data_IF_243781664977
#
_entry.id   IF_243781664977
#
_cell.length_a   1.000
_cell.length_b   1.000
_cell.length_c   1.000
_cell.angle_alpha   90.00
_cell.angle_beta   90.00
_cell.angle_gamma   90.00
#
_symmetry.space_group_name_H-M   'P 1'
#
loop_
_entity.id
_entity.type
_entity.pdbx_description
1 polymer ?
#
# COMPACT_ATOMS: atom_id res chain seq x y z
N UNK A 1 47.81 9.81 -31.15
CA UNK A 1 48.09 10.84 -31.77
C UNK A 1 47.01 12.32 -31.65
N UNK A 2 46.85 13.22 -30.67
CA UNK A 2 47.66 14.44 -30.12
C UNK A 2 47.16 14.24 -28.41
N UNK A 3 48.22 14.53 -27.59
CA UNK A 3 48.33 15.04 -26.75
C UNK A 3 47.42 16.04 -25.41
N UNK A 4 47.86 16.28 -24.62
CA UNK A 4 48.45 16.85 -23.70
C UNK A 4 48.22 16.25 -22.43
N UNK A 5 49.30 16.09 -21.86
CA UNK A 5 49.37 16.00 -19.65
C UNK A 5 49.12 17.05 -19.37
N UNK A 6 48.43 17.58 -18.38
CA UNK A 6 48.62 18.58 -17.01
C UNK A 6 48.29 17.67 -15.83
N UNK A 7 49.72 17.77 -14.92
CA UNK A 7 49.62 17.48 -14.01
C UNK A 7 48.78 18.20 -12.48
N UNK A 8 47.74 17.72 -12.44
CA UNK A 8 47.42 18.26 -11.02
C UNK A 8 47.93 17.08 -9.90
N UNK A 9 48.62 17.54 -9.35
CA UNK A 9 48.89 16.58 -7.79
C UNK A 9 47.86 17.48 -6.83
N UNK A 10 46.49 16.52 -6.64
CA UNK A 10 45.78 16.89 -5.18
C UNK A 10 45.84 15.72 -4.47
N UNK A 11 45.67 16.42 -3.50
CA UNK A 11 45.81 16.02 -1.78
C UNK A 11 45.64 14.28 -1.32
N UNK A 12 46.18 13.84 -0.87
CA UNK A 12 45.68 12.27 -0.13
C UNK A 12 44.76 12.87 1.07
N UNK A 13 43.44 12.30 0.86
CA UNK A 13 42.53 12.83 1.38
C UNK A 13 42.49 11.38 2.72
N UNK A 14 43.10 12.17 3.69
CA UNK A 14 42.67 11.34 5.18
C UNK A 14 41.39 11.75 5.93
N UNK A 15 40.27 10.67 5.93
CA UNK A 15 39.37 11.46 6.68
C UNK A 15 39.43 10.27 8.01
N UNK A 16 39.61 11.57 9.00
CA UNK A 16 39.61 11.30 10.26
C UNK A 16 38.09 11.15 10.84
N UNK A 17 37.47 10.48 11.15
CA UNK A 17 36.55 10.19 11.76
C UNK A 17 36.65 10.35 13.26
N UNK A 18 36.51 11.15 14.30
CA UNK A 18 36.63 10.94 15.92
C UNK A 18 35.80 10.69 16.40
N UNK A 19 35.68 9.42 17.27
CA UNK A 19 34.39 9.12 18.35
C UNK A 19 34.92 9.26 19.36
N UNK A 20 34.64 10.50 20.60
CA UNK A 20 34.97 10.71 21.80
C UNK A 20 34.11 9.84 22.81
N UNK A 21 34.40 8.76 23.27
CA UNK A 21 33.70 8.45 24.04
C UNK A 21 34.61 8.38 25.26
N UNK A 22 34.26 9.13 26.35
CA UNK A 22 35.33 9.01 27.80
C UNK A 22 35.01 7.75 28.78
N UNK A 23 35.77 7.18 29.46
CA UNK A 23 37.20 7.51 29.52
C UNK A 23 38.40 6.83 28.65
N UNK A 24 37.50 6.14 27.25
CA UNK A 24 38.76 5.44 26.54
C UNK A 24 38.68 5.97 25.27
N UNK A 25 39.93 6.70 24.98
CA UNK A 25 39.57 7.11 23.41
C UNK A 25 40.02 6.05 22.45
N UNK A 26 39.18 5.84 21.69
CA UNK A 26 39.06 4.63 20.83
C UNK A 26 39.13 5.43 19.04
N UNK A 27 40.89 5.31 18.90
CA UNK A 27 40.70 6.40 17.35
C UNK A 27 40.50 5.01 16.18
N UNK A 28 40.23 5.02 14.75
CA UNK A 28 39.40 4.66 13.93
C UNK A 28 40.20 5.16 13.11
N UNK A 29 40.91 4.68 12.11
CA UNK A 29 41.98 4.98 11.09
C UNK A 29 41.06 4.08 10.17
N UNK A 30 41.02 4.76 8.61
CA UNK A 30 40.49 4.17 7.41
C UNK A 30 40.86 4.58 6.55
N UNK A 31 41.68 3.78 5.90
CA UNK A 31 42.67 4.28 4.40
C UNK A 31 41.50 3.69 3.04
N UNK A 32 41.72 4.74 2.20
CA UNK A 32 41.10 3.99 1.22
C UNK A 32 42.20 3.92 -0.42
N UNK A 33 42.30 2.77 -0.78
CA UNK A 33 43.32 2.96 -1.96
C UNK A 33 42.36 2.65 -3.31
N UNK A 34 42.60 3.18 -4.58
CA UNK A 34 41.61 2.55 -5.78
C UNK A 34 42.46 1.40 -6.20
N UNK A 35 41.42 0.01 -6.14
CA UNK A 35 41.61 -0.75 -6.91
C UNK A 35 40.93 -2.03 -6.24
N UNK A 36 40.46 -2.23 -4.84
CA UNK A 36 39.66 -2.93 -3.96
C UNK A 36 39.13 -2.60 -2.82
N UNK A 37 38.45 -2.33 -2.49
CA UNK A 37 38.31 -1.83 -1.31
C UNK A 37 38.51 -3.07 0.02
N UNK A 38 39.90 -2.63 0.40
CA UNK A 38 40.25 -3.15 1.65
C UNK A 38 40.60 -2.29 2.42
N UNK A 39 38.98 -1.89 3.31
CA UNK A 39 38.28 -1.72 4.76
C UNK A 39 40.08 -2.03 5.78
N UNK A 40 41.31 -1.40 6.12
CA UNK A 40 41.86 -1.74 7.39
C UNK A 40 41.62 -0.94 8.33
N UNK A 41 40.97 -1.36 9.48
CA UNK A 41 41.06 -0.90 10.63
C UNK A 41 41.57 -1.14 11.73
N UNK A 42 42.51 0.04 12.10
CA UNK A 42 42.88 -0.49 13.66
C UNK A 42 42.53 0.62 14.70
N UNK A 43 42.69 0.03 15.69
CA UNK A 43 42.14 0.48 16.77
C UNK A 43 43.33 0.85 17.97
N UNK A 44 43.37 1.79 17.85
CA UNK A 44 44.18 2.31 19.03
C UNK A 44 43.55 2.66 19.91
N UNK A 45 43.55 2.05 21.96
CA UNK A 45 43.33 2.35 23.19
C UNK A 45 44.42 2.98 23.54
N UNK A 46 44.13 3.96 23.93
CA UNK A 46 44.85 4.65 25.20
C UNK A 46 44.28 5.16 26.40
N UNK A 47 45.10 4.37 27.64
CA UNK A 47 44.77 4.71 29.01
C UNK A 47 45.53 5.54 29.47
N UNK A 48 45.36 6.43 30.19
CA UNK A 48 46.17 7.36 30.99
C UNK A 48 46.26 7.08 32.12
N UNK A 49 46.74 5.59 32.42
CA UNK A 49 46.36 5.42 34.21
C UNK A 49 48.04 4.61 33.67
N UNK A 50 48.66 4.79 34.98
CA UNK A 50 49.84 3.62 35.25
C UNK A 50 50.65 3.07 34.72
N UNK A 51 51.69 4.27 34.58
CA UNK A 51 52.86 3.66 33.59
C UNK A 51 53.52 2.24 33.17
N UNK A 52 53.06 2.18 32.26
CA UNK A 52 53.85 0.52 31.83
C UNK A 52 53.55 0.35 30.30
N UNK A 53 54.02 -0.05 29.59
CA UNK A 53 54.56 -0.28 28.14
C UNK A 53 53.72 -0.17 27.46
N UNK A 54 53.83 0.00 26.12
CA UNK A 54 52.89 0.69 24.76
C UNK A 54 53.50 -0.91 24.41
N UNK A 55 52.26 -1.51 23.90
CA UNK A 55 51.62 -2.62 23.35
C UNK A 55 50.83 -1.89 22.00
N UNK A 56 51.08 -2.14 20.61
CA UNK A 56 50.46 -1.67 19.62
C UNK A 56 50.08 -2.98 19.45
N UNK A 57 49.14 -3.44 19.14
CA UNK A 57 48.27 -4.22 18.71
C UNK A 57 47.64 -4.31 17.06
N UNK A 58 48.17 -4.49 15.83
CA UNK A 58 47.33 -4.28 14.84
C UNK A 58 46.82 -5.44 14.35
N UNK A 59 45.53 -5.22 14.82
CA UNK A 59 44.44 -6.19 13.97
C UNK A 59 44.59 -6.10 12.60
N UNK A 60 44.82 -7.08 11.56
CA UNK A 60 44.59 -7.05 10.15
C UNK A 60 43.33 -7.67 9.61
N UNK A 61 42.75 -8.54 10.10
CA UNK A 61 41.72 -9.08 9.34
C UNK A 61 40.49 -10.12 10.28
N UNK A 62 39.80 -9.49 10.77
CA UNK A 62 38.34 -9.99 11.11
C UNK A 62 37.30 -9.59 10.49
N UNK A 63 36.24 -10.54 10.56
CA UNK A 63 35.21 -10.11 9.41
C UNK A 63 34.02 -9.20 10.42
N UNK A 64 33.20 -8.31 10.29
CA UNK A 64 32.53 -7.10 10.81
C UNK A 64 31.66 -7.74 11.85
N UNK A 65 31.22 -8.82 11.81
CA UNK A 65 30.15 -9.63 12.82
C UNK A 65 31.01 -10.07 14.31
N UNK A 66 32.28 -10.17 13.80
CA UNK A 66 33.08 -10.57 15.14
C UNK A 66 33.20 -9.02 16.01
N UNK A 67 33.59 -8.29 15.13
CA UNK A 67 34.09 -6.98 15.62
C UNK A 67 32.76 -6.52 16.43
N UNK A 68 31.85 -6.18 16.15
CA UNK A 68 30.44 -6.11 16.30
C UNK A 68 30.10 -6.84 17.65
N UNK A 69 30.13 -7.83 17.43
CA UNK A 69 30.05 -8.97 18.83
C UNK A 69 31.19 -8.72 20.22
N UNK A 70 32.30 -8.63 19.65
CA UNK A 70 33.12 -8.47 20.84
C UNK A 70 32.20 -6.61 21.32
N UNK A 71 32.16 -6.03 20.72
CA UNK A 71 31.59 -4.46 21.04
C UNK A 71 30.34 -4.99 22.27
N UNK A 72 29.55 -5.20 21.61
CA UNK A 72 28.40 -5.89 22.53
C UNK A 72 28.73 -6.47 23.40
N UNK A 73 29.80 -7.31 23.75
CA UNK A 73 30.35 -8.01 24.75
C UNK A 73 30.85 -7.13 25.83
N UNK A 74 31.52 -6.37 25.07
CA UNK A 74 32.03 -5.04 25.90
C UNK A 74 31.33 -4.17 27.04
N UNK A 75 30.01 -3.86 25.96
CA UNK A 75 29.02 -2.83 26.70
C UNK A 75 28.55 -3.98 28.02
N UNK A 76 28.72 -4.96 27.73
CA UNK A 76 27.09 -6.04 28.57
C UNK A 76 28.27 -6.60 29.60
N UNK A 77 29.38 -6.58 29.76
CA UNK A 77 30.56 -6.82 30.62
C UNK A 77 31.45 -5.97 31.71
N UNK A 78 31.67 -4.55 31.28
CA UNK A 78 31.97 -3.52 31.26
C UNK A 78 31.32 -2.14 31.63
N UNK A 79 30.42 -2.07 30.99
CA UNK A 79 29.78 -0.66 30.96
C UNK A 79 28.53 -0.71 32.15
N UNK A 80 27.52 -2.05 31.40
CA UNK A 80 26.26 -1.56 32.76
C UNK A 80 26.59 -2.15 33.82
N UNK A 81 26.97 -2.86 34.29
CA UNK A 81 27.87 -3.08 35.65
C UNK A 81 28.21 -1.65 36.65
N UNK A 82 29.05 -0.75 36.04
CA UNK A 82 29.79 0.33 36.06
C UNK A 82 28.40 1.63 35.97
N UNK A 83 27.57 1.26 35.35
CA UNK A 83 25.97 2.20 35.45
C UNK A 83 25.33 1.83 36.85
N UNK A 84 25.36 0.68 37.27
CA UNK A 84 24.48 -0.26 38.54
C UNK A 84 24.82 0.56 39.25
N UNK A 85 26.04 0.82 39.90
CA UNK A 85 26.78 1.47 41.39
C UNK A 85 26.40 2.85 41.61
N UNK A 86 25.91 3.56 40.39
CA UNK A 86 25.73 4.74 40.46
C UNK A 86 24.15 5.40 41.10
N UNK A 87 23.55 5.36 42.26
CA UNK A 87 22.50 6.01 42.49
C UNK A 87 21.18 5.16 42.34
N UNK A 88 20.80 5.20 42.97
CA UNK A 88 19.16 4.18 43.38
C UNK A 88 18.33 4.61 44.60
N UNK A 89 18.12 5.99 44.59
CA UNK A 89 17.67 6.57 45.45
C UNK A 89 16.57 7.99 45.02
N UNK A 90 16.06 7.97 44.10
CA UNK A 90 15.10 9.37 44.08
C UNK A 90 13.98 8.55 42.61
N UNK A 91 13.09 8.02 42.88
CA UNK A 91 12.06 7.63 42.12
C UNK A 91 10.39 7.87 42.97
N UNK A 92 10.24 8.12 43.57
CA UNK A 92 8.76 8.40 44.10
C UNK A 92 8.46 9.94 44.04
N UNK A 93 9.08 11.03 43.72
CA UNK A 93 8.83 12.51 43.86
C UNK A 93 8.63 13.26 42.41
N UNK A 94 9.12 12.40 40.97
CA UNK A 94 8.75 12.92 39.47
C UNK A 94 7.72 12.57 39.43
N UNK A 95 6.83 11.76 39.62
CA UNK A 95 5.73 11.35 39.03
C UNK A 95 4.41 12.17 38.50
N UNK A 96 4.57 13.53 39.94
CA UNK A 96 3.35 14.62 39.57
C UNK A 96 4.08 15.66 39.28
N UNK A 97 5.78 15.56 38.85
CA UNK A 97 5.97 17.34 37.95
C UNK A 97 5.75 16.94 36.78
N UNK A 98 5.73 15.70 36.25
CA UNK A 98 5.45 15.55 34.53
C UNK A 98 4.41 15.71 33.90
N UNK A 99 3.33 15.81 34.34
CA UNK A 99 2.41 16.21 34.11
C UNK A 99 2.15 17.92 33.34
N UNK A 100 2.88 18.68 34.40
CA UNK A 100 3.12 19.98 33.60
C UNK A 100 4.09 20.27 32.44
N UNK A 101 5.26 18.83 32.80
CA UNK A 101 5.97 19.66 31.64
C UNK A 101 6.06 18.59 30.18
N UNK A 102 4.83 18.07 30.03
CA UNK A 102 3.89 17.33 29.00
C UNK A 102 3.25 18.63 28.08
N UNK A 103 3.35 19.62 28.51
CA UNK A 103 2.51 20.79 28.03
C UNK A 103 3.15 21.98 27.26
N UNK A 104 4.79 21.76 27.95
CA UNK A 104 5.67 22.94 27.27
C UNK A 104 6.76 21.78 26.58
N UNK A 105 6.08 20.30 26.10
CA UNK A 105 7.11 20.27 25.10
C UNK A 105 6.34 19.66 23.56
N UNK A 106 5.49 19.86 23.53
CA UNK A 106 4.68 20.98 22.58
C UNK A 106 5.24 22.03 21.58
N UNK A 107 5.70 22.65 22.47
CA UNK A 107 6.31 23.82 21.93
C UNK A 107 7.81 23.88 21.55
N UNK A 108 8.39 22.88 21.36
CA UNK A 108 9.50 22.58 21.15
C UNK A 108 9.87 20.91 20.20
N UNK A 109 9.32 20.93 18.85
CA UNK A 109 10.15 20.33 18.05
C UNK A 109 10.99 21.04 16.78
N UNK A 110 12.09 21.37 16.92
CA UNK A 110 12.68 21.94 16.13
C UNK A 110 13.64 20.91 15.07
N UNK A 111 13.33 20.77 14.09
CA UNK A 111 13.42 19.90 12.50
C UNK A 111 14.86 19.21 12.77
N UNK A 112 15.12 19.09 13.47
CA UNK A 112 16.93 18.07 13.39
C UNK A 112 17.28 17.01 13.38
N UNK A 113 16.15 15.99 13.22
CA UNK A 113 16.57 14.57 13.76
C UNK A 113 15.95 13.72 12.69
N UNK A 114 15.76 13.91 11.60
CA UNK A 114 15.49 12.93 9.99
C UNK A 114 16.12 13.16 9.25
N UNK A 115 17.56 12.98 9.33
CA UNK A 115 18.07 12.37 8.13
C UNK A 115 18.87 11.49 7.88
N UNK A 116 18.19 10.08 7.91
CA UNK A 116 18.87 9.22 7.40
C UNK A 116 17.83 8.46 5.95
N UNK A 117 17.53 9.44 5.25
CA UNK A 117 17.31 8.74 3.98
C UNK A 117 17.48 9.20 2.93
N UNK A 118 17.43 8.16 1.80
CA UNK A 118 17.81 8.68 0.44
C UNK A 118 17.41 10.19 -0.27
N UNK A 119 18.43 11.30 -0.66
CA UNK A 119 17.93 12.60 -1.55
C UNK A 119 17.33 12.61 -2.65
N UNK A 120 17.75 10.93 -3.33
CA UNK A 120 16.53 11.00 -4.51
C UNK A 120 14.84 11.17 -4.48
N UNK A 121 14.54 11.51 -3.55
CA UNK A 121 13.09 11.93 -3.03
C UNK A 121 12.54 13.01 -2.34
N UNK A 122 12.90 14.11 -2.59
CA UNK A 122 12.53 15.48 -2.05
C UNK A 122 11.18 15.68 -1.95
N UNK A 123 10.38 15.25 -3.21
CA UNK A 123 8.93 15.19 -3.15
C UNK A 123 7.97 14.59 -2.13
N UNK A 124 8.53 13.55 -1.69
CA UNK A 124 7.74 12.38 -0.76
C UNK A 124 8.19 12.98 0.74
N UNK A 125 9.21 13.72 1.13
CA UNK A 125 9.19 13.53 2.19
C UNK A 125 8.22 15.15 2.43
N UNK A 126 8.18 16.30 1.80
CA UNK A 126 7.27 17.29 1.94
C UNK A 126 6.19 16.79 2.28
N UNK A 127 5.83 16.07 1.02
CA UNK A 127 4.62 15.86 0.95
C UNK A 127 3.92 14.43 2.86
N UNK A 128 4.71 13.78 3.16
CA UNK A 128 4.44 13.31 4.39
C UNK A 128 4.31 14.30 5.56
N UNK A 129 5.51 15.24 5.49
CA UNK A 129 5.20 16.27 6.85
C UNK A 129 4.23 16.98 7.15
N UNK A 130 3.74 17.73 5.10
CA UNK A 130 2.59 17.71 5.46
C UNK A 130 1.03 17.35 5.47
N UNK A 131 0.98 15.95 5.31
CA UNK A 131 0.07 15.32 5.69
C UNK A 131 0.04 14.88 7.18
N UNK A 132 1.32 14.80 8.08
CA UNK A 132 0.99 14.66 9.41
C UNK A 132 0.86 15.73 10.17
N UNK A 133 1.14 16.92 9.74
CA UNK A 133 1.34 18.15 10.60
C UNK A 133 -0.47 18.05 10.29
N UNK A 134 -1.29 18.00 9.16
CA UNK A 134 -2.62 18.21 8.94
C UNK A 134 -3.00 17.09 9.67
N UNK A 135 -2.92 16.19 9.88
CA UNK A 135 -3.42 14.89 10.72
C UNK A 135 -3.40 15.01 12.73
N UNK A 136 -2.33 15.70 13.00
CA UNK A 136 -2.67 16.22 14.07
C UNK A 136 -3.19 17.51 14.65
N UNK A 137 -3.77 18.46 13.81
CA UNK A 137 -4.42 19.26 13.88
C UNK A 137 -5.85 18.59 13.92
N UNK A 138 -6.58 17.63 13.04
CA UNK A 138 -7.64 17.31 13.07
C UNK A 138 -8.01 16.10 14.13
N UNK A 139 -6.61 15.76 14.80
CA UNK A 139 -7.22 14.80 16.14
C UNK A 139 -7.24 16.07 17.42
N UNK A 140 -7.11 16.96 17.69
CA UNK A 140 -7.05 18.13 18.35
C UNK A 140 -7.97 18.73 18.14
N UNK A 141 -9.26 18.67 17.18
CA UNK A 141 -10.74 18.97 17.49
C UNK A 141 -11.36 18.10 17.35
N UNK A 142 -11.15 16.80 17.59
CA UNK A 142 -11.83 15.65 17.61
C UNK A 142 -12.88 15.65 18.71
N UNK A 143 -12.69 16.02 20.11
CA UNK A 143 -12.84 15.85 21.21
C UNK A 143 -14.22 16.89 21.13
N UNK A 144 -14.64 18.27 20.10
CA UNK A 144 -15.76 18.91 20.15
C UNK A 144 -17.03 18.53 18.96
N UNK A 145 -16.57 17.54 18.35
CA UNK A 145 -17.74 17.13 16.96
C UNK A 145 -19.05 16.38 16.84
N UNK A 146 -19.32 15.72 18.11
CA UNK A 146 -19.93 14.83 18.03
C UNK A 146 -21.08 15.83 18.49
N UNK A 147 -21.02 17.05 18.39
CA UNK A 147 -22.42 17.74 18.43
C UNK A 147 -22.72 18.36 17.06
N UNK A 148 -22.63 18.49 16.02
CA UNK A 148 -22.93 19.26 14.85
C UNK A 148 -23.30 18.22 13.66
N UNK A 149 -23.95 17.35 14.15
CA UNK A 149 -24.75 16.47 12.86
C UNK A 149 -25.74 17.16 12.41
N UNK A 150 -26.19 17.50 11.06
CA UNK A 150 -27.42 17.99 11.10
C UNK A 150 -28.98 17.13 11.69
N UNK A 151 -29.71 17.22 11.81
CA UNK A 151 -30.78 16.67 12.82
C UNK A 151 -31.68 15.46 11.04
N UNK A 152 -31.00 15.95 9.71
CA UNK A 152 -31.64 15.11 8.88
C UNK A 152 -30.33 15.66 7.40
N UNK A 153 -29.49 14.50 7.56
CA UNK A 153 -28.11 14.39 7.33
C UNK A 153 -28.34 14.13 5.88
N UNK A 154 -29.35 13.65 5.34
CA UNK A 154 -30.10 13.51 3.93
C UNK A 154 -30.54 14.40 3.22
N UNK A 155 -31.58 15.37 4.07
CA UNK A 155 -31.78 16.76 3.05
C UNK A 155 -30.47 17.44 3.36
N UNK A 156 -29.64 17.51 4.19
CA UNK A 156 -28.47 18.38 3.67
C UNK A 156 -27.30 18.21 2.42
N UNK A 157 -27.47 16.73 2.51
CA UNK A 157 -26.77 15.74 1.60
C UNK A 157 -27.57 16.10 0.18
N UNK A 158 -28.49 16.11 0.21
CA UNK A 158 -28.87 16.32 -1.20
C UNK A 158 -28.86 17.87 -1.42
N UNK A 159 -29.04 18.85 -0.64
CA UNK A 159 -29.15 20.24 -0.89
C UNK A 159 -27.38 20.61 -1.16
N UNK A 160 -26.65 20.06 -0.76
CA UNK A 160 -24.73 20.28 -0.75
C UNK A 160 -24.80 19.84 -2.74
N UNK A 161 -24.96 18.24 -2.71
CA UNK A 161 -24.78 17.16 -3.85
C UNK A 161 -25.57 18.41 -4.85
N UNK A 162 -26.72 19.03 -5.18
CA UNK A 162 -27.60 20.39 -5.80
C UNK A 162 -26.28 21.72 -6.00
N UNK A 163 -25.96 22.35 -5.00
CA UNK A 163 -25.33 22.70 -5.50
C UNK A 163 -23.95 22.98 -6.03
N UNK A 164 -23.39 21.46 -5.76
CA UNK A 164 -22.24 21.09 -6.34
C UNK A 164 -22.22 20.65 -7.94
N UNK A 165 -23.78 20.57 -8.59
CA UNK A 165 -23.76 20.39 -9.67
C UNK A 165 -24.11 21.37 -10.54
N UNK A 166 -24.96 22.41 -9.75
CA UNK A 166 -24.67 24.15 -9.84
C UNK A 166 -23.48 24.67 -10.47
N UNK A 167 -22.48 24.24 -9.41
CA UNK A 167 -21.06 24.97 -9.92
C UNK A 167 -20.34 24.21 -11.00
N UNK A 168 -20.56 23.41 -11.66
CA UNK A 168 -19.91 22.72 -12.15
C UNK A 168 -20.40 22.83 -13.90
N UNK A 169 -21.64 23.33 -13.69
CA UNK A 169 -22.45 23.33 -15.33
C UNK A 169 -22.47 25.30 -15.46
N UNK A 170 -21.76 25.90 -14.25
CA UNK A 170 -21.32 26.84 -14.58
C UNK A 170 -20.25 27.29 -14.77
N UNK A 171 -19.23 26.42 -14.52
CA UNK A 171 -17.91 26.49 -14.92
C UNK A 171 -16.86 25.50 -16.21
N UNK A 172 -17.73 24.51 -16.54
CA UNK A 172 -17.42 23.82 -17.46
C UNK A 172 -18.65 23.17 -18.64
N UNK A 173 -18.69 23.57 -19.35
CA UNK A 173 -19.76 23.14 -20.41
C UNK A 173 -19.46 21.59 -20.68
N UNK A 174 -21.16 20.65 -20.20
CA UNK A 174 -20.70 19.37 -20.20
C UNK A 174 -21.82 18.69 -21.09
N UNK A 175 -22.64 20.07 -21.80
CA UNK A 175 -23.72 19.87 -23.12
C UNK A 175 -23.03 19.49 -24.13
N UNK A 176 -22.20 20.34 -24.59
CA UNK A 176 -21.95 20.36 -25.60
C UNK A 176 -20.26 19.46 -25.94
N UNK A 177 -19.88 18.87 -27.29
CA UNK A 177 -18.72 17.65 -27.55
C UNK A 177 -17.12 19.05 -27.02
N UNK A 178 -17.63 20.00 -27.87
CA UNK A 178 -16.21 20.72 -27.38
C UNK A 178 -16.22 21.58 -26.01
N UNK A 179 -17.32 21.77 -25.28
CA UNK A 179 -17.24 22.14 -24.00
C UNK A 179 -16.66 21.22 -23.28
N UNK A 180 -16.97 19.93 -23.01
CA UNK A 180 -16.46 18.58 -22.44
C UNK A 180 -14.27 18.23 -22.56
N UNK A 181 -14.43 18.36 -24.34
CA UNK A 181 -13.27 18.64 -24.75
C UNK A 181 -12.18 19.62 -23.98
N UNK A 182 -13.04 20.84 -23.95
CA UNK A 182 -12.19 22.02 -23.33
C UNK A 182 -11.71 21.72 -21.95
N UNK A 183 -12.72 20.73 -21.21
CA UNK A 183 -12.28 20.76 -19.73
C UNK A 183 -10.70 20.48 -19.70
N UNK A 184 -10.16 21.14 -18.73
CA UNK A 184 -7.98 20.77 -18.86
C UNK A 184 -8.39 19.54 -17.87
N UNK A 185 -7.31 18.38 -18.57
CA UNK A 185 -6.85 17.10 -17.75
C UNK A 185 -6.32 17.14 -16.32
N UNK A 186 -6.06 18.59 -15.83
CA UNK A 186 -5.39 18.87 -14.36
C UNK A 186 -6.48 19.08 -13.59
N UNK A 187 -8.16 19.31 -14.39
CA UNK A 187 -9.65 19.97 -13.45
C UNK A 187 -9.23 19.10 -12.10
N UNK A 188 -9.15 17.76 -11.53
CA UNK A 188 -8.72 17.84 -10.48
C UNK A 188 -8.02 18.03 -9.56
N UNK A 189 -6.75 18.50 -10.19
CA UNK A 189 -5.47 19.06 -8.96
C UNK A 189 -5.66 20.27 -8.06
N UNK A 190 -6.91 21.23 -8.82
CA UNK A 190 -7.38 21.75 -8.04
C UNK A 190 -8.27 21.50 -6.94
N UNK A 191 -7.80 20.29 -6.33
CA UNK A 191 -8.82 19.85 -4.97
C UNK A 191 -8.10 20.45 -3.70
N UNK A 192 -8.39 21.85 -3.70
CA UNK A 192 -8.65 22.58 -2.56
C UNK A 192 -9.33 21.38 -1.80
N UNK A 193 -8.38 20.76 -0.49
CA UNK A 193 -9.42 20.58 0.24
C UNK A 193 -9.98 21.46 1.45
N UNK A 194 -11.42 21.52 1.09
CA UNK A 194 -11.97 22.52 1.38
C UNK A 194 -12.23 22.31 3.16
N UNK A 195 -11.10 23.25 3.94
CA UNK A 195 -11.48 23.16 5.50
C UNK A 195 -12.72 22.56 5.78
N UNK A 196 -13.83 21.98 5.17
CA UNK A 196 -15.14 21.36 5.25
C UNK A 196 -14.57 20.22 5.35
N UNK A 197 -14.38 19.72 6.61
CA UNK A 197 -14.24 18.51 7.34
C UNK A 197 -15.06 16.68 6.25
N UNK A 198 -15.32 16.95 5.47
CA UNK A 198 -15.41 15.80 4.62
C UNK A 198 -14.96 16.08 2.83
N UNK A 199 -14.03 16.16 3.25
CA UNK A 199 -12.67 16.50 1.84
C UNK A 199 -13.47 15.15 0.75
N UNK A 200 -14.71 15.30 0.21
CA UNK A 200 -15.46 13.94 -0.17
C UNK A 200 -15.12 14.10 -2.07
N UNK A 201 -14.49 12.80 -2.16
CA UNK A 201 -14.27 11.91 -3.74
C UNK A 201 -15.86 12.60 -4.81
N UNK A 202 -16.79 12.88 -4.14
CA UNK A 202 -18.04 13.71 -4.79
C UNK A 202 -17.99 14.85 -5.23
N UNK A 203 -16.87 15.62 -4.93
CA UNK A 203 -17.07 17.13 -5.31
C UNK A 203 -15.85 16.82 -6.92
N UNK A 204 -15.68 16.17 -6.92
CA UNK A 204 -14.37 16.03 -8.19
C UNK A 204 -14.62 15.91 -9.41
N UNK A 205 -13.98 16.97 -10.61
CA UNK A 205 -14.95 16.99 -11.98
C UNK A 205 -15.21 15.72 -12.96
N UNK A 206 -14.10 14.57 -12.60
CA UNK A 206 -14.10 13.22 -12.94
C UNK A 206 -15.95 12.71 -12.64
N UNK A 207 -15.69 12.69 -11.13
CA UNK A 207 -17.15 11.84 -10.27
C UNK A 207 -18.12 13.20 -11.53
N UNK A 208 -18.42 14.07 -11.18
CA UNK A 208 -19.72 14.98 -11.81
C UNK A 208 -19.87 14.94 -13.39
N UNK A 209 -18.39 14.14 -14.10
CA UNK A 209 -18.36 13.89 -16.00
C UNK A 209 -19.02 12.05 -15.72
N UNK A 210 -18.62 11.57 -14.63
CA UNK A 210 -19.84 10.77 -14.69
C UNK A 210 -20.98 10.30 -14.56
N UNK A 211 -21.55 11.22 -13.52
CA UNK A 211 -22.48 11.09 -13.42
C UNK A 211 -23.68 12.33 -14.65
N UNK A 212 -22.84 13.15 -15.26
CA UNK A 212 -23.82 13.89 -15.96
C UNK A 212 -23.91 13.11 -17.51
N UNK A 213 -22.42 11.56 -17.80
CA UNK A 213 -22.49 10.64 -18.56
C UNK A 213 -23.89 10.11 -18.13
N UNK A 214 -24.77 9.69 -16.85
CA UNK A 214 -25.86 9.01 -16.81
C UNK A 214 -26.70 9.94 -17.11
N UNK A 215 -26.69 11.20 -17.22
CA UNK A 215 -27.97 12.19 -17.70
C UNK A 215 -27.95 11.86 -18.85
N UNK A 216 -26.86 12.21 -19.67
CA UNK A 216 -26.70 12.10 -21.00
C UNK A 216 -27.15 10.84 -21.85
N UNK A 217 -27.36 9.54 -21.45
CA UNK A 217 -27.40 8.45 -21.75
C UNK A 217 -28.97 8.19 -21.98
N UNK A 218 -29.59 8.74 -20.26
CA UNK A 218 -31.14 8.60 -20.10
C UNK A 218 -31.93 9.63 -20.94
N UNK A 219 -31.29 10.43 -21.48
CA UNK A 219 -31.25 11.76 -22.64
C UNK A 219 -31.77 10.92 -24.23
N UNK A 220 -30.78 10.07 -24.04
CA UNK A 220 -30.21 9.52 -25.48
C UNK A 220 -29.18 9.70 -26.19
N UNK A 221 -28.46 10.86 -25.40
CA UNK A 221 -27.23 11.17 -26.24
C UNK A 221 -26.09 10.08 -25.91
N UNK A 222 -26.05 9.68 -26.62
CA UNK A 222 -24.59 8.55 -25.82
C UNK A 222 -23.48 8.88 -26.28
N UNK A 223 -23.13 9.75 -27.48
CA UNK A 223 -21.91 10.27 -27.77
C UNK A 223 -21.53 11.37 -26.33
N UNK A 224 -22.40 12.20 -25.93
CA UNK A 224 -21.97 13.42 -25.08
C UNK A 224 -21.96 12.38 -23.76
N UNK A 225 -22.57 11.26 -23.34
CA UNK A 225 -22.18 10.52 -22.29
C UNK A 225 -20.79 9.81 -22.39
N UNK A 226 -20.57 9.06 -24.02
CA UNK A 226 -18.97 8.41 -24.18
C UNK A 226 -17.59 9.85 -24.00
N UNK A 227 -18.24 10.72 -24.33
CA UNK A 227 -17.79 12.16 -24.23
C UNK A 227 -17.19 12.13 -22.40
N UNK A 228 -18.04 12.69 -21.40
CA UNK A 228 -18.14 12.68 -20.39
C UNK A 228 -17.49 11.82 -19.47
N UNK A 229 -17.29 10.25 -20.26
CA UNK A 229 -16.51 9.48 -19.38
C UNK A 229 -15.18 9.15 -19.94
N UNK A 230 -14.46 9.51 -21.04
CA UNK A 230 -13.39 9.92 -21.68
C UNK A 230 -12.67 10.42 -20.99
N UNK A 231 -13.56 12.06 -20.97
CA UNK A 231 -12.98 12.72 -20.69
C UNK A 231 -12.36 12.84 -18.34
N UNK A 232 -13.77 12.14 -18.01
CA UNK A 232 -13.37 11.82 -16.80
C UNK A 232 -12.15 10.78 -16.49
N UNK A 233 -11.83 9.65 -17.49
CA UNK A 233 -10.96 8.84 -17.64
C UNK A 233 -9.65 10.26 -17.30
N UNK A 234 -9.53 10.55 -18.61
CA UNK A 234 -8.30 11.78 -19.06
C UNK A 234 -7.90 12.40 -17.60
N UNK A 235 -8.80 12.54 -16.87
CA UNK A 235 -8.45 13.42 -15.82
C UNK A 235 -8.14 12.19 -14.48
N UNK A 236 -8.61 11.13 -14.80
CA UNK A 236 -8.63 10.53 -13.71
C UNK A 236 -6.98 9.50 -13.65
N UNK A 237 -7.00 9.45 -15.24
CA UNK A 237 -5.26 9.10 -15.25
C UNK A 237 -4.26 9.95 -14.91
N UNK A 238 -4.00 11.06 -13.86
CA UNK A 238 -3.30 12.05 -13.76
C UNK A 238 -3.17 12.30 -12.26
N UNK A 239 -4.24 11.62 -11.66
CA UNK A 239 -4.11 11.21 -9.60
C UNK A 239 -3.88 9.69 -9.30
N UNK A 240 -3.74 9.89 -8.13
CA UNK A 240 -3.79 8.16 -7.67
C UNK A 240 -4.55 7.32 -7.70
N UNK A 241 -5.96 7.55 -8.37
CA UNK A 241 -7.00 7.27 -8.54
C UNK A 241 -7.12 6.89 -10.03
N UNK A 242 -6.91 5.25 -10.39
CA UNK A 242 -6.75 5.01 -12.14
C UNK A 242 -8.01 5.01 -12.56
N UNK A 243 -7.46 5.15 -13.74
CA UNK A 243 -8.71 4.68 -14.95
C UNK A 243 -10.15 4.15 -14.10
N UNK A 244 -11.48 4.42 -14.37
CA UNK A 244 -12.11 3.86 -13.63
C UNK A 244 -12.87 2.44 -14.22
N UNK A 245 -12.76 1.59 -13.46
CA UNK A 245 -13.43 0.21 -14.55
C UNK A 245 -14.81 0.83 -15.24
N UNK A 246 -15.67 1.12 -14.26
CA UNK A 246 -16.90 1.42 -14.43
C UNK A 246 -17.36 1.92 -15.52
N UNK A 247 -16.52 3.56 -15.57
CA UNK A 247 -16.04 4.28 -16.62
C UNK A 247 -15.68 3.80 -18.08
N UNK A 248 -15.16 3.09 -18.02
CA UNK A 248 -14.27 2.29 -19.08
C UNK A 248 -15.59 0.89 -19.63
N UNK A 249 -16.26 0.14 -18.65
CA UNK A 249 -17.15 -0.76 -19.38
C UNK A 249 -18.41 -0.04 -19.53
N UNK A 250 -18.62 1.13 -19.52
CA UNK A 250 -19.43 1.52 -19.73
C UNK A 250 -19.67 2.39 -21.22
N UNK A 251 -18.29 2.89 -21.30
CA UNK A 251 -17.79 3.52 -22.50
C UNK A 251 -17.86 2.53 -24.05
N UNK A 252 -17.68 0.88 -23.42
CA UNK A 252 -17.59 -0.51 -24.31
C UNK A 252 -18.87 -0.27 -24.84
N UNK A 253 -19.69 -0.86 -23.41
CA UNK A 253 -21.57 -0.84 -23.93
C UNK A 253 -22.38 -0.15 -24.78
N UNK A 254 -21.99 1.55 -24.14
CA UNK A 254 -22.38 2.97 -25.33
C UNK A 254 -21.87 2.79 -26.87
N UNK A 255 -20.34 2.33 -26.74
CA UNK A 255 -20.04 2.06 -28.34
C UNK A 255 -21.17 1.55 -29.43
N UNK A 256 -21.18 -0.05 -28.32
CA UNK A 256 -21.84 -1.20 -29.00
C UNK A 256 -23.45 -0.68 -29.04
N UNK A 257 -24.15 0.29 -28.32
CA UNK A 257 -25.45 0.74 -28.64
C UNK A 257 -25.32 1.47 -29.19
N UNK A 258 -24.42 1.83 -30.17
CA UNK A 258 -24.26 2.61 -31.58
C UNK A 258 -24.09 2.15 -32.67
N UNK A 259 -23.99 0.79 -32.46
CA UNK A 259 -23.30 0.04 -33.50
C UNK A 259 -21.99 0.05 -33.87
N UNK A 260 -21.64 0.83 -33.04
CA UNK A 260 -19.66 0.96 -33.25
C UNK A 260 -18.62 -0.17 -32.58
N UNK A 261 -19.07 -1.17 -33.10
CA UNK A 261 -18.24 -2.20 -32.52
C UNK A 261 -16.88 -1.99 -32.73
N UNK A 262 -16.29 -1.98 -33.93
CA UNK A 262 -14.68 -1.81 -34.06
C UNK A 262 -14.25 -0.61 -33.11
N UNK A 263 -14.56 0.35 -32.60
CA UNK A 263 -14.33 1.29 -31.62
C UNK A 263 -14.76 0.86 -30.45
N UNK A 264 -15.73 0.14 -29.69
CA UNK A 264 -15.46 -0.70 -28.89
C UNK A 264 -14.77 -2.00 -28.62
N UNK A 265 -14.24 -2.33 -29.35
CA UNK A 265 -13.05 -3.39 -29.66
C UNK A 265 -11.70 -2.94 -29.55
N UNK A 266 -11.61 -1.74 -29.95
CA UNK A 266 -10.63 -0.68 -29.45
C UNK A 266 -10.30 -0.25 -28.15
N UNK A 267 -11.51 -0.03 -27.88
CA UNK A 267 -11.68 0.76 -26.32
C UNK A 267 -11.11 -0.12 -25.18
N UNK A 268 -11.78 -1.90 -25.08
CA UNK A 268 -12.17 -2.79 -24.67
C UNK A 268 -10.40 -3.14 -24.32
N UNK A 269 -9.32 -3.09 -25.59
CA UNK A 269 -8.07 -3.56 -26.23
C UNK A 269 -7.10 -2.24 -24.67
N UNK A 270 -7.52 -0.86 -24.60
CA UNK A 270 -7.18 0.23 -24.42
C UNK A 270 -7.11 -0.28 -22.56
N UNK A 271 -8.55 -0.89 -22.14
CA UNK A 271 -8.78 -1.32 -20.89
C UNK A 271 -7.94 -2.41 -20.34
N UNK A 272 -8.26 -3.59 -21.13
CA UNK A 272 -7.02 -4.44 -20.88
C UNK A 272 -6.00 -4.61 -20.64
N UNK A 273 -5.37 -3.99 -21.22
CA UNK A 273 -3.67 -2.88 -21.05
C UNK A 273 -3.96 -2.04 -19.62
N UNK A 274 -4.82 -1.86 -19.32
CA UNK A 274 -4.35 -0.66 -18.07
C UNK A 274 -4.92 -1.72 -17.15
N UNK A 275 -5.69 -2.97 -17.25
CA UNK A 275 -5.99 -4.02 -15.96
C UNK A 275 -4.84 -4.94 -15.90
N UNK A 276 -4.62 -5.10 -16.82
CA UNK A 276 -2.87 -5.93 -16.93
C UNK A 276 -1.99 -5.54 -15.78
N UNK A 277 -1.78 -4.32 -16.01
CA UNK A 277 -1.02 -3.04 -16.04
C UNK A 277 -1.23 -3.32 -13.85
N UNK A 278 -2.68 -3.03 -13.66
CA UNK A 278 -2.95 -2.56 -12.46
C UNK A 278 -2.88 -3.74 -11.65
N UNK A 279 -3.23 -5.06 -12.25
CA UNK A 279 -3.01 -6.23 -11.54
C UNK A 279 -1.85 -6.64 -11.29
N UNK A 280 -0.52 -6.33 -11.57
CA UNK A 280 0.57 -6.39 -11.37
C UNK A 280 0.72 -5.35 -10.17
N UNK A 281 0.77 -4.23 -10.66
CA UNK A 281 0.35 -3.11 -9.33
C UNK A 281 -0.13 -3.64 -8.14
N UNK A 282 -1.27 -4.35 -8.62
CA UNK A 282 -2.17 -4.66 -7.24
C UNK A 282 -1.41 -6.12 -6.18
N UNK A 283 -1.35 -6.61 -7.26
CA UNK A 283 -0.08 -8.15 -6.91
C UNK A 283 0.92 -7.30 -5.53
N UNK A 284 2.31 -6.08 -6.28
CA UNK A 284 2.95 -5.63 -5.95
C UNK A 284 2.64 -5.06 -4.54
N UNK A 285 1.86 -4.18 -4.41
CA UNK A 285 1.02 -4.01 -3.79
C UNK A 285 0.50 -4.61 -1.91
N UNK A 286 -0.01 -5.81 -2.61
CA UNK A 286 -0.55 -6.52 -1.75
C UNK A 286 0.78 -6.82 -1.17
N UNK A 287 1.61 -7.63 -1.49
CA UNK A 287 2.88 -8.10 -0.70
C UNK A 287 3.51 -7.31 -0.46
N UNK A 288 3.70 -6.02 -0.32
CA UNK A 288 4.44 -4.82 0.10
C UNK A 288 3.87 -4.45 1.40
N UNK A 289 2.35 -4.66 1.10
CA UNK A 289 1.50 -4.08 2.22
C UNK A 289 1.71 -5.40 3.19
N UNK A 290 1.76 -6.49 3.16
CA UNK A 290 2.03 -7.87 3.81
C UNK A 290 3.26 -7.73 4.21
N UNK A 291 4.26 -7.65 3.37
CA UNK A 291 5.69 -7.83 3.80
C UNK A 291 6.00 -6.61 5.28
N UNK A 292 5.07 -5.40 4.43
CA UNK A 292 5.55 -4.13 5.32
C UNK A 292 4.98 -3.93 6.93
N UNK A 293 3.81 -5.14 6.60
CA UNK A 293 3.12 -5.27 8.23
C UNK A 293 4.16 -6.39 8.66
N UNK A 294 4.58 -7.31 8.71
CA UNK A 294 5.52 -7.98 8.67
C UNK A 294 6.41 -7.48 9.37
N UNK A 295 7.13 -6.42 8.87
CA UNK A 295 8.59 -5.69 9.66
C UNK A 295 7.84 -4.78 10.55
N UNK A 296 6.93 -3.95 10.42
CA UNK A 296 6.26 -3.36 11.71
C UNK A 296 6.02 -3.52 12.82
N UNK A 297 5.24 -4.95 12.54
CA UNK A 297 5.31 -6.09 13.47
C UNK A 297 6.28 -7.20 13.97
N UNK A 298 7.75 -6.87 13.25
CA UNK A 298 8.63 -7.51 13.32
C UNK A 298 8.46 -9.08 13.97
N UNK A 299 7.77 -9.42 12.83
CA UNK A 299 7.47 -10.85 12.81
C UNK A 299 7.55 -11.49 11.09
N UNK A 300 7.95 -13.05 11.61
CA UNK A 300 8.28 -13.45 9.66
C UNK A 300 6.86 -14.43 9.97
N UNK A 301 6.12 -14.44 10.49
CA UNK A 301 4.62 -15.23 10.54
C UNK A 301 3.37 -14.73 9.42
N UNK A 302 2.43 -15.53 8.69
CA UNK A 302 1.60 -15.60 7.62
C UNK A 302 0.77 -15.75 7.79
N UNK A 303 -0.77 -15.91 8.38
CA UNK A 303 -1.63 -16.35 8.50
C UNK A 303 -3.02 -15.71 7.19
N UNK A 304 -3.27 -17.16 6.99
CA UNK A 304 -4.38 -17.09 5.85
C UNK A 304 -5.37 -17.55 6.28
N UNK A 305 -6.58 -16.49 6.27
CA UNK A 305 -7.82 -16.66 6.41
C UNK A 305 -9.03 -17.74 5.61
N UNK A 306 -10.82 -17.58 5.53
CA UNK A 306 -11.36 -18.70 4.57
C UNK A 306 -12.05 -17.68 3.75
N UNK A 307 -12.69 -18.17 2.55
CA UNK A 307 -13.47 -17.45 1.49
C UNK A 307 -14.44 -18.05 1.49
N UNK A 308 -14.56 -19.57 1.84
CA UNK A 308 -15.99 -20.57 1.84
C UNK A 308 -15.92 -20.87 0.65
N UNK A 309 -15.99 -20.35 -0.65
CA UNK A 309 -15.77 -21.29 -2.12
C UNK A 309 -14.84 -21.06 -2.49
N UNK A 310 -13.39 -21.62 -2.37
CA UNK A 310 -11.87 -21.14 -2.98
C UNK A 310 -12.31 -22.74 -4.19
N UNK A 311 -11.37 -22.40 -5.15
CA UNK A 311 -10.81 -23.89 -5.91
C UNK A 311 -9.97 -25.16 -4.76
N UNK A 312 -10.01 -25.95 -5.08
CA UNK A 312 -8.98 -27.32 -4.33
C UNK A 312 -7.72 -26.86 -3.96
N UNK A 313 -6.83 -25.84 -5.18
CA UNK A 313 -5.76 -25.91 -4.50
C UNK A 313 -5.73 -24.64 -3.20
N UNK A 314 -6.91 -23.95 -3.44
CA UNK A 314 -6.61 -22.87 -2.13
C UNK A 314 -7.70 -23.59 -0.85
N UNK A 315 -7.97 -24.72 -0.96
CA UNK A 315 -8.66 -24.92 -0.28
C UNK A 315 -7.12 -25.76 1.21
N UNK A 316 -6.21 -26.21 -0.04
CA UNK A 316 -5.31 -27.22 0.89
C UNK A 316 -4.73 -26.08 1.77
N UNK A 317 -4.47 -24.47 1.81
CA UNK A 317 -3.97 -23.59 2.44
C UNK A 317 -4.74 -22.40 3.42
N UNK A 318 -6.17 -22.66 3.34
CA UNK A 318 -6.88 -21.78 4.14
C UNK A 318 -6.21 -22.05 5.75
N UNK A 319 -6.86 -20.84 6.35
CA UNK A 319 -6.73 -21.51 7.97
C UNK A 319 -5.29 -21.77 8.59
N UNK A 320 -4.27 -21.56 7.79
CA UNK A 320 -2.81 -21.79 8.15
C UNK A 320 -2.08 -20.49 8.69
N UNK A 321 -1.06 -20.90 9.57
CA UNK A 321 -0.08 -19.95 10.18
C UNK A 321 0.52 -20.38 9.56
N UNK A 322 1.78 -19.69 8.44
CA UNK A 322 3.18 -19.50 7.90
C UNK A 322 4.15 -18.99 8.25
N UNK A 323 5.31 -19.53 8.35
CA UNK A 323 6.47 -19.22 8.15
C UNK A 323 7.34 -18.55 6.75
N UNK A 324 7.40 -17.21 6.82
CA UNK A 324 8.73 -16.99 5.64
C UNK A 324 9.86 -16.92 5.74
N UNK A 325 10.41 -17.65 6.77
CA UNK A 325 11.51 -17.86 7.49
C UNK A 325 11.47 -19.34 7.16
N UNK A 326 12.84 -19.78 6.41
CA UNK A 326 12.96 -21.44 6.02
C UNK A 326 13.80 -21.98 7.55
N UNK A 327 14.42 -20.82 8.79
CA UNK A 327 14.91 -21.25 9.69
C UNK A 327 13.88 -22.09 10.66
N UNK A 328 12.55 -21.36 10.71
CA UNK A 328 11.34 -21.22 11.56
C UNK A 328 10.70 -22.67 10.91
N UNK A 329 10.82 -23.56 11.35
CA UNK A 329 10.26 -24.92 11.26
C UNK A 329 8.66 -25.42 12.11
N UNK A 330 8.53 -24.43 12.87
CA UNK A 330 7.33 -24.70 13.90
C UNK A 330 5.98 -24.47 13.08
N UNK A 331 5.68 -23.74 11.97
CA UNK A 331 4.94 -23.37 11.43
C UNK A 331 5.32 -24.14 9.73
N UNK A 332 4.51 -24.62 8.76
CA UNK A 332 4.65 -24.74 7.48
C UNK A 332 5.46 -23.24 6.52
N UNK A 333 5.74 -23.67 5.31
CA UNK A 333 6.32 -22.58 4.86
C UNK A 333 5.45 -21.89 3.75
N UNK A 334 5.29 -20.32 3.70
CA UNK A 334 4.61 -19.73 2.99
C UNK A 334 4.55 -19.94 1.32
N UNK A 335 3.41 -20.48 0.84
CA UNK A 335 3.50 -20.99 -0.92
C UNK A 335 3.82 -19.87 -1.49
N UNK A 336 4.76 -20.17 -2.43
CA UNK A 336 5.34 -19.26 -3.28
C UNK A 336 4.26 -18.92 -4.97
N UNK A 337 3.37 -19.96 -4.79
CA UNK A 337 2.23 -19.14 -5.64
C UNK A 337 1.51 -18.41 -4.75
N UNK A 338 0.94 -18.34 -3.49
CA UNK A 338 0.44 -16.69 -2.83
C UNK A 338 1.22 -15.63 -3.04
N UNK A 339 2.38 -15.71 -2.76
CA UNK A 339 3.60 -14.78 -3.36
C UNK A 339 3.26 -14.07 -4.79
N UNK A 340 3.19 -14.89 -5.83
CA UNK A 340 3.38 -14.77 -7.32
C UNK A 340 1.45 -14.04 -7.65
N UNK A 341 0.45 -15.39 -6.56
CA UNK A 341 -1.06 -14.42 -6.77
C UNK A 341 -1.06 -14.25 -5.20
N UNK A 342 -1.36 -13.11 -4.50
CA UNK A 342 -1.83 -13.25 -3.42
C UNK A 342 -3.37 -12.82 -3.29
N UNK A 343 -3.99 -12.86 -4.44
CA UNK A 343 -5.21 -12.97 -4.96
C UNK A 343 -5.75 -14.44 -5.00
N UNK A 344 -5.06 -15.23 -4.90
CA UNK A 344 -5.81 -16.55 -6.07
C UNK A 344 -7.05 -16.80 -5.07
N UNK A 345 -8.10 -16.67 -5.87
CA UNK A 345 -9.48 -17.39 -5.18
C UNK A 345 -10.27 -15.59 -4.10
N UNK A 346 -9.00 -15.20 -4.23
CA UNK A 346 -9.15 -13.89 -2.87
C UNK A 346 -8.67 -14.35 -1.47
N UNK A 347 -8.12 -15.29 -1.64
CA UNK A 347 -7.64 -16.21 -0.05
C UNK A 347 -7.05 -14.62 0.52
N UNK A 348 -7.47 -14.45 1.54
CA UNK A 348 -6.55 -13.44 2.29
C UNK A 348 -5.17 -13.83 3.31
N UNK A 349 -4.78 -13.04 3.07
CA UNK A 349 -3.03 -13.07 4.09
C UNK A 349 -2.62 -12.15 4.85
N UNK A 350 -2.47 -12.28 6.04
CA UNK A 350 -2.52 -10.90 7.38
C UNK A 350 -0.87 -11.52 7.70
N UNK A 351 -0.19 -10.50 8.40
CA UNK A 351 1.00 -10.61 8.99
C UNK A 351 0.79 -11.74 10.25
N UNK A 352 1.01 -11.86 10.83
CA UNK A 352 0.74 -13.37 12.29
C UNK A 352 1.52 -12.70 13.26
N UNK A 353 1.47 -12.08 14.66
CA UNK A 353 2.27 -12.64 15.83
C UNK A 353 1.11 -13.06 16.82
N UNK A 354 2.20 -14.05 17.54
CA UNK A 354 2.21 -15.10 18.88
C UNK A 354 1.64 -14.37 20.16
N UNK A 355 2.33 -12.72 20.02
CA UNK A 355 1.95 -12.13 21.18
C UNK A 355 0.74 -11.07 21.16
N UNK A 356 -0.30 -11.43 19.87
CA UNK A 356 -1.34 -10.70 19.24
C UNK A 356 -1.38 -9.31 19.36
N UNK A 357 -0.30 -8.84 19.05
CA UNK A 357 0.10 -7.26 18.22
C UNK A 357 -0.93 -7.45 16.74
N UNK A 358 -0.72 -8.07 16.27
CA UNK A 358 -1.95 -8.14 14.61
C UNK A 358 -2.92 -8.26 14.74
N UNK A 359 -3.64 -7.97 13.85
CA UNK A 359 -4.89 -8.48 13.66
C UNK A 359 -4.59 -9.26 12.06
N UNK A 360 -5.14 -10.59 12.41
CA UNK A 360 -5.98 -11.37 13.32
C UNK A 360 -4.75 -12.10 14.24
N UNK A 361 -5.37 -12.41 15.97
CA UNK A 361 -4.50 -12.62 16.70
C UNK A 361 -4.67 -14.04 17.01
N UNK A 362 -5.28 -14.83 16.47
CA UNK A 362 -5.87 -16.26 16.50
C UNK A 362 -6.08 -16.69 15.10
N UNK A 363 -6.44 -18.00 15.18
CA UNK A 363 -6.69 -18.85 14.49
C UNK A 363 -7.56 -19.29 14.71
N UNK A 364 -9.00 -19.80 13.55
CA UNK A 364 -10.50 -19.82 13.85
C UNK A 364 -10.25 -21.42 13.06
N UNK A 365 -10.86 -22.60 13.57
CA UNK A 365 -11.45 -23.32 12.57
C UNK A 365 -12.22 -23.25 12.04
N UNK A 366 -13.11 -24.16 11.07
CA UNK A 366 -14.48 -24.14 10.38
C UNK A 366 -15.49 -23.42 11.16
N UNK A 367 -15.78 -24.37 12.14
CA UNK A 367 -16.72 -23.49 13.07
C UNK A 367 -16.73 -22.47 14.03
N UNK A 368 -15.63 -21.51 13.24
CA UNK A 368 -15.45 -20.27 14.19
C UNK A 368 -15.05 -20.47 15.54
N UNK A 369 -14.43 -21.97 16.11
CA UNK A 369 -13.64 -21.77 17.47
C UNK A 369 -12.29 -21.69 17.16
N UNK A 370 -12.13 -20.89 18.11
CA UNK A 370 -10.30 -20.20 18.50
C UNK A 370 -9.44 -21.87 18.83
N UNK A 371 -8.80 -21.96 17.79
CA UNK A 371 -7.81 -23.10 17.56
C UNK A 371 -6.92 -23.10 18.85
N UNK A 372 -6.43 -24.03 19.75
CA UNK A 372 -5.99 -24.49 20.93
C UNK A 372 -4.45 -24.69 20.77
N UNK A 373 -4.22 -25.49 19.84
CA UNK A 373 -2.95 -25.59 19.19
C UNK A 373 -2.57 -24.86 17.44
N UNK A 374 -2.47 -23.81 17.59
CA UNK A 374 -2.16 -23.17 16.30
C UNK A 374 -0.98 -24.16 15.15
N UNK A 375 -0.14 -24.44 16.06
CA UNK A 375 1.01 -24.79 15.54
C UNK A 375 0.81 -26.55 14.87
N UNK A 376 0.20 -27.27 15.74
CA UNK A 376 -0.46 -28.60 15.43
C UNK A 376 -1.19 -28.13 13.92
N UNK A 377 -2.37 -27.11 14.09
CA UNK A 377 -3.56 -27.09 13.31
C UNK A 377 -3.25 -26.76 11.96
N UNK A 378 -1.82 -25.48 12.05
CA UNK A 378 -1.26 -25.41 10.77
C UNK A 378 -0.46 -26.44 10.00
N UNK A 379 -0.25 -27.38 10.90
CA UNK A 379 0.45 -28.27 9.86
C UNK A 379 -0.25 -29.62 10.10
N UNK A 380 -1.28 -29.71 9.75
CA UNK A 380 -2.55 -30.60 9.44
C UNK A 380 -2.26 -31.23 7.69
N UNK A 381 -2.60 -32.06 7.31
CA UNK A 381 -2.55 -32.73 5.81
C UNK A 381 -2.76 -31.26 5.23
N UNK A 382 -2.03 -31.17 4.17
CA UNK A 382 -2.39 -30.35 3.03
C UNK A 382 -3.42 -30.70 2.01
N UNK A 383 -4.73 -31.41 2.62
CA UNK A 383 -5.90 -31.73 1.44
C UNK A 383 -6.84 -30.85 1.55
N UNK A 384 -7.70 -30.63 0.36
CA UNK A 384 -9.11 -30.24 0.14
C UNK A 384 -9.67 -30.95 0.71
N UNK A 385 -9.79 -29.77 1.88
CA UNK A 385 -10.69 -29.86 3.01
C UNK A 385 -12.21 -29.08 2.82
N UNK A 386 -12.51 -28.66 1.69
CA UNK A 386 -13.70 -28.26 1.01
C UNK A 386 -15.07 -29.61 1.56
N UNK A 387 -16.09 -28.77 1.98
CA UNK A 387 -17.21 -29.49 2.23
C UNK A 387 -18.06 -29.57 1.07
N UNK A 388 -19.25 -30.60 0.55
CA UNK A 388 -19.51 -30.83 -0.37
C UNK A 388 -19.93 -29.78 -0.93
N UNK A 389 -21.06 -28.86 -0.04
CA UNK A 389 -21.59 -27.69 -0.53
C UNK A 389 -21.03 -26.41 -0.96
N UNK A 390 -19.67 -26.17 -0.35
CA UNK A 390 -18.62 -25.39 -1.07
C UNK A 390 -18.08 -26.09 -2.31
N UNK A 391 -18.02 -27.51 -2.90
CA UNK A 391 -17.48 -27.76 -3.69
C UNK A 391 -18.56 -27.66 -4.57
N UNK A 392 -20.10 -27.32 -4.28
CA UNK A 392 -21.12 -27.41 -5.52
C UNK A 392 -21.30 -25.82 -5.48
N UNK A 393 -20.90 -24.95 -4.61
CA UNK A 393 -21.48 -23.48 -4.78
C UNK A 393 -19.75 -23.07 -5.96
N UNK A 394 -18.81 -23.37 -5.50
CA UNK A 394 -17.87 -23.38 -6.24
C UNK A 394 -17.68 -23.52 -7.83
N UNK A 395 -18.49 -24.63 -7.99
CA UNK A 395 -18.77 -25.08 -8.87
C UNK A 395 -19.98 -24.43 -10.20
N UNK A 396 -21.05 -24.56 -9.31
CA UNK A 396 -21.96 -23.20 -9.79
C UNK A 396 -21.54 -22.12 -10.05
N UNK A 397 -21.33 -21.47 -9.23
CA UNK A 397 -20.25 -19.63 -9.48
C UNK A 397 -19.31 -19.81 -10.75
N UNK A 398 -18.41 -21.15 -11.22
CA UNK A 398 -17.76 -21.02 -12.39
C UNK A 398 -18.57 -21.38 -13.09
N UNK A 399 -19.60 -21.80 -13.22
CA UNK A 399 -20.89 -22.74 -14.20
C UNK A 399 -21.81 -20.97 -14.76
N UNK A 400 -21.81 -20.77 -13.45
CA UNK A 400 -22.75 -19.11 -14.19
C UNK A 400 -21.53 -17.86 -14.81
N UNK A 401 -20.51 -18.00 -14.21
CA UNK A 401 -19.42 -17.28 -14.91
C UNK A 401 -19.37 -17.32 -16.23
N UNK A 402 -19.10 -18.66 -16.35
CA UNK A 402 -18.37 -19.24 -17.59
C UNK A 402 -20.00 -18.74 -18.55
N UNK A 403 -21.20 -18.90 -18.27
CA UNK A 403 -22.54 -18.81 -18.75
C UNK A 403 -23.00 -17.87 -19.09
N UNK A 404 -22.80 -16.07 -18.24
CA UNK A 404 -22.58 -15.00 -18.11
C UNK A 404 -21.39 -14.64 -19.78
N UNK A 405 -20.27 -15.21 -19.52
CA UNK A 405 -19.13 -14.73 -20.56
C UNK A 405 -19.77 -15.06 -21.63
N UNK A 406 -19.99 -16.11 -21.98
CA UNK A 406 -20.67 -16.97 -23.51
C UNK A 406 -21.98 -16.24 -23.75
N UNK A 407 -22.80 -15.68 -22.44
CA UNK A 407 -24.44 -14.96 -23.00
C UNK A 407 -23.81 -13.69 -23.70
N UNK A 408 -22.98 -13.02 -22.89
CA UNK A 408 -22.31 -11.86 -23.28
C UNK A 408 -22.18 -12.05 -24.46
N UNK A 409 -21.11 -13.05 -24.51
CA UNK A 409 -20.45 -13.01 -26.15
C UNK A 409 -21.37 -12.95 -27.65
N UNK A 410 -22.27 -14.19 -27.01
CA UNK A 410 -23.37 -13.95 -28.18
C UNK A 410 -24.53 -12.93 -28.36
N UNK A 411 -24.79 -12.61 -27.42
CA UNK A 411 -25.36 -11.08 -27.20
C UNK A 411 -24.66 -9.92 -28.42
N UNK A 412 -23.52 -9.71 -28.25
CA UNK A 412 -22.93 -9.02 -28.71
C UNK A 412 -22.57 -9.29 -29.60
N UNK A 413 -22.32 -10.66 -30.40
CA UNK A 413 -22.20 -11.21 -31.79
C UNK A 413 -23.79 -10.97 -32.41
N UNK A 414 -25.13 -11.41 -32.03
CA UNK A 414 -26.48 -10.96 -32.58
C UNK A 414 -26.46 -9.28 -32.98
N UNK A 415 -26.27 -8.78 -31.58
CA UNK A 415 -26.21 -6.75 -32.13
C UNK A 415 -25.33 -6.84 -33.11
N UNK A 416 -24.52 -7.02 -33.55
CA UNK A 416 -23.51 -6.84 -34.65
C UNK A 416 -23.86 -7.39 -35.83
N UNK A 417 -24.17 -8.31 -35.74
CA UNK A 417 -24.66 -9.27 -36.93
C UNK A 417 -26.00 -9.54 -37.91
N UNK A 418 -27.06 -9.21 -36.66
CA UNK A 418 -28.09 -9.32 -36.87
C UNK A 418 -29.11 -8.11 -35.72
N UNK A 419 -29.12 -6.71 -36.04
CA UNK A 419 -29.72 -6.05 -35.34
C UNK A 419 -31.14 -5.89 -35.56
N UNK A 420 -31.26 -6.59 -36.12
CA UNK A 420 -32.87 -6.16 -36.62
C UNK A 420 -33.84 -7.19 -35.41
N UNK A 421 -33.65 -8.55 -35.07
CA UNK A 421 -33.69 -9.23 -34.30
C UNK A 421 -32.85 -9.58 -32.86
N UNK A 422 -32.01 -8.07 -32.74
CA UNK A 422 -31.68 -8.20 -31.11
C UNK A 422 -31.83 -7.79 -30.48
N UNK A 423 -32.15 -8.50 -29.08
CA UNK A 423 -33.22 -7.71 -28.51
C UNK A 423 -32.28 -6.92 -27.65
N UNK A 424 -33.64 -5.57 -27.18
CA UNK A 424 -33.06 -4.59 -26.93
C UNK A 424 -32.50 -4.15 -25.65
N UNK A 425 -32.08 -5.57 -24.53
CA UNK A 425 -31.21 -5.32 -24.03
C UNK A 425 -30.41 -6.86 -23.73
N UNK A 426 -29.37 -7.25 -22.18
CA UNK A 426 -28.82 -8.65 -22.17
C UNK A 426 -29.82 -9.56 -21.68
N UNK A 427 -30.70 -8.67 -20.31
CA UNK A 427 -31.94 -9.46 -19.77
C UNK A 427 -32.79 -9.85 -20.75
N UNK A 428 -32.88 -8.48 -21.86
CA UNK A 428 -34.45 -9.31 -22.84
C UNK A 428 -33.15 -10.47 -23.59
N UNK A 429 -32.24 -10.85 -24.15
CA UNK A 429 -31.82 -11.63 -24.46
C UNK A 429 -31.75 -13.02 -23.58
N UNK A 430 -31.49 -12.82 -22.18
CA UNK A 430 -31.61 -14.07 -21.88
C UNK A 430 -32.45 -14.77 -21.54
N UNK A 431 -33.82 -13.63 -21.28
CA UNK A 431 -35.32 -14.40 -20.56
C UNK A 431 -35.42 -14.74 -21.81
N UNK A 432 -35.39 -14.35 -23.49
CA UNK A 432 -35.39 -15.22 -25.11
C UNK A 432 -34.56 -16.64 -24.90
N UNK A 433 -33.80 -16.24 -24.16
CA UNK A 433 -32.74 -17.52 -24.10
C UNK A 433 -33.57 -18.72 -23.58
N UNK A 434 -34.10 -17.98 -22.12
CA UNK A 434 -34.45 -19.28 -21.43
C UNK A 434 -35.92 -19.81 -21.72
N UNK A 435 -36.86 -18.94 -22.32
CA UNK A 435 -38.46 -19.41 -22.71
C UNK A 435 -38.18 -20.22 -23.87
N UNK A 436 -36.99 -20.62 -24.72
CA UNK A 436 -37.03 -21.70 -25.55
C UNK A 436 -36.30 -22.86 -25.57
N UNK A 437 -35.94 -22.89 -23.87
CA UNK A 437 -35.38 -23.81 -23.13
C UNK A 437 -36.83 -24.89 -22.25
#
# INVERSE_FOLDING_TARGET
MKHFKENCTSPLYIVTAVLLIPPVGIYLLIEHSKGTPIIRYSIIAMSAAWGLNWTLILITKFPFSLIFLLGLIFMEYLILPWLSESNANTIQEDFFQNTAALTELADVTDNSQIDVLDENNSCTKSYIIEQSSKMTAVLETKEDIHEQRPDDFNAWYCAMRANNYASMDAEYDSTTLDGIAAIPATANNDYIPVEDEYGSAFTSVSYRLERKATEHKQAGNLELAIACLRKANEINSRCYNCVSESACVRIIEYLKQQGKFSEAREEQKKYNTIIDTSNASRTEFRNKYLFGNCEFYNTHLVITGDIGACCSECAKYRRRIFSLLPSDTRYPQFPLFLVDNPSHCGLPCYSFNEDGSSYPHHIEDETGHIVDDPIAYSNRPFIDDRNPNEIAWYKKAQAEQAKEILDRRNYDWLRENLPDIAPKSFGGYRRMQNQNT
#
